data_IF_036986583492
#
_entry.id   IF_036986583492
#
_cell.length_a   1.000
_cell.length_b   1.000
_cell.length_c   1.000
_cell.angle_alpha   90.00
_cell.angle_beta   90.00
_cell.angle_gamma   90.00
#
_symmetry.space_group_name_H-M   'P 1'
#
loop_
_entity.id
_entity.type
_entity.pdbx_description
1 polymer ?
#
# COMPACT_ATOMS: atom_id res chain seq x y z
N UNK A 1 -42.28 -22.77 9.59
CA UNK A 1 -41.46 -22.25 10.67
C UNK A 1 -39.45 -22.70 9.77
N UNK A 2 -39.38 -21.58 9.71
CA UNK A 2 -38.05 -21.96 9.08
C UNK A 2 -36.55 -21.13 10.21
N UNK A 3 -36.09 -22.40 9.77
CA UNK A 3 -34.25 -22.04 10.98
C UNK A 3 -33.87 -20.93 10.56
N UNK A 4 -33.68 -20.86 12.13
CA UNK A 4 -32.82 -18.99 12.09
C UNK A 4 -31.17 -19.31 11.77
N UNK A 5 -30.93 -18.53 10.71
CA UNK A 5 -29.41 -18.51 10.38
C UNK A 5 -29.18 -17.66 11.22
N UNK A 6 -28.08 -18.45 12.06
CA UNK A 6 -27.12 -17.90 13.64
C UNK A 6 -26.14 -17.23 12.74
N UNK A 7 -25.61 -15.83 12.34
CA UNK A 7 -24.50 -15.58 12.01
C UNK A 7 -23.93 -15.50 12.99
N UNK A 8 -22.20 -15.19 13.43
CA UNK A 8 -21.79 -15.34 14.31
C UNK A 8 -20.95 -13.77 14.19
N UNK A 9 -22.03 -13.04 15.82
CA UNK A 9 -21.29 -11.24 15.89
C UNK A 9 -19.86 -11.13 15.64
N UNK A 10 -19.19 -10.09 14.98
CA UNK A 10 -17.84 -9.80 14.74
C UNK A 10 -17.18 -9.59 15.81
N UNK A 11 -16.28 -10.30 16.44
CA UNK A 11 -15.85 -9.94 17.81
C UNK A 11 -14.81 -8.77 17.35
N UNK A 12 -14.79 -7.68 17.87
CA UNK A 12 -13.68 -6.61 18.29
C UNK A 12 -12.87 -6.94 19.23
N UNK A 13 -11.65 -6.83 19.23
CA UNK A 13 -10.21 -7.01 19.63
C UNK A 13 -9.54 -8.02 19.59
N UNK A 14 -8.10 -7.70 19.54
CA UNK A 14 -7.10 -8.33 19.38
C UNK A 14 -6.39 -8.92 18.45
N UNK A 15 -5.36 -7.57 18.26
CA UNK A 15 -4.02 -7.81 17.17
C UNK A 15 -3.69 -9.48 17.89
N UNK A 16 -3.82 -10.43 16.69
CA UNK A 16 -3.79 -11.76 16.90
C UNK A 16 -2.18 -11.99 16.25
N UNK A 17 -1.20 -11.53 16.96
CA UNK A 17 0.09 -12.06 16.92
C UNK A 17 0.37 -13.52 17.10
N UNK A 18 0.66 -14.58 16.26
CA UNK A 18 1.13 -15.57 16.49
C UNK A 18 0.15 -16.61 15.36
N UNK A 19 0.28 -16.58 14.12
CA UNK A 19 -0.32 -17.75 13.18
C UNK A 19 0.91 -17.81 12.08
N UNK A 20 2.14 -17.24 11.71
CA UNK A 20 2.93 -17.16 10.63
C UNK A 20 3.93 -18.15 11.20
N UNK A 21 4.39 -19.02 11.26
CA UNK A 21 4.97 -20.59 10.54
C UNK A 21 6.02 -19.75 9.63
N UNK A 22 7.34 -19.43 10.08
CA UNK A 22 8.23 -19.15 9.41
C UNK A 22 8.97 -19.84 8.22
N UNK A 23 8.50 -19.18 7.74
CA UNK A 23 9.41 -19.33 5.98
C UNK A 23 10.58 -19.37 5.58
N UNK A 24 11.38 -20.00 5.70
CA UNK A 24 13.01 -20.06 5.71
C UNK A 24 13.57 -18.64 4.90
N UNK A 25 14.06 -17.85 5.42
CA UNK A 25 14.42 -16.27 5.04
C UNK A 25 15.05 -16.23 3.54
N UNK A 26 15.54 -17.52 2.52
CA UNK A 26 16.48 -17.58 1.30
C UNK A 26 15.54 -17.49 0.31
N UNK A 27 13.98 -17.73 0.19
CA UNK A 27 13.73 -17.88 -0.94
C UNK A 27 12.20 -16.43 -1.31
N UNK A 28 12.18 -15.66 -0.65
CA UNK A 28 11.09 -14.71 -0.19
C UNK A 28 11.09 -13.94 -2.03
N UNK A 29 12.05 -13.15 -1.19
CA UNK A 29 12.51 -12.13 -2.60
C UNK A 29 12.90 -12.31 -4.01
N UNK A 30 13.31 -13.75 -4.22
CA UNK A 30 13.53 -14.46 -5.86
C UNK A 30 11.85 -14.54 -6.30
N UNK A 31 10.99 -15.19 -5.36
CA UNK A 31 9.82 -15.09 -5.57
C UNK A 31 8.11 -14.76 -6.22
N UNK A 32 8.51 -13.26 -5.08
CA UNK A 32 7.95 -11.63 -4.95
C UNK A 32 8.29 -11.11 -6.64
N UNK A 33 9.29 -11.27 -7.12
CA UNK A 33 10.06 -10.67 -8.47
C UNK A 33 10.17 -11.23 -9.12
N UNK A 34 9.74 -12.41 -9.81
CA UNK A 34 10.16 -13.26 -11.20
C UNK A 34 9.32 -12.66 -12.17
N UNK A 35 8.60 -11.42 -11.88
CA UNK A 35 8.17 -10.53 -13.33
C UNK A 35 8.81 -9.24 -13.11
N UNK A 36 9.54 -8.56 -12.45
CA UNK A 36 10.22 -7.84 -11.97
C UNK A 36 11.47 -7.28 -13.07
N UNK A 37 11.90 -8.15 -14.32
CA UNK A 37 13.10 -7.62 -15.47
C UNK A 37 12.55 -6.47 -15.77
N UNK A 38 11.46 -5.78 -15.48
CA UNK A 38 11.53 -5.04 -16.59
C UNK A 38 11.31 -3.71 -15.64
N UNK A 39 11.16 -3.70 -14.58
CA UNK A 39 11.29 -2.59 -13.55
C UNK A 39 13.00 -1.62 -13.84
N UNK A 40 12.55 -0.34 -13.79
CA UNK A 40 13.29 0.76 -14.25
C UNK A 40 14.11 0.74 -12.55
N UNK A 41 15.05 -0.11 -12.22
CA UNK A 41 16.18 0.42 -11.24
C UNK A 41 17.46 1.34 -11.45
N UNK A 42 17.09 2.21 -10.54
CA UNK A 42 18.27 3.14 -11.13
C UNK A 42 18.79 2.83 -9.09
N UNK A 43 20.46 2.85 -9.51
CA UNK A 43 21.47 3.08 -8.28
C UNK A 43 22.09 4.26 -8.74
N UNK A 44 21.83 4.98 -7.15
CA UNK A 44 22.36 6.28 -6.65
C UNK A 44 23.35 6.16 -5.48
N UNK A 45 24.71 5.30 -5.52
CA UNK A 45 25.36 5.31 -4.24
C UNK A 45 24.97 4.26 -3.21
N UNK A 46 23.99 4.53 -2.25
CA UNK A 46 23.46 3.43 -1.19
C UNK A 46 22.02 3.48 -1.44
N UNK A 47 21.56 4.12 -2.45
CA UNK A 47 19.83 4.31 -2.74
C UNK A 47 19.75 3.35 -4.01
N UNK A 48 18.96 2.52 -3.74
CA UNK A 48 17.93 1.90 -4.72
C UNK A 48 16.33 2.73 -5.35
N UNK A 49 16.31 2.35 -6.10
CA UNK A 49 15.43 3.38 -6.74
C UNK A 49 14.31 2.38 -7.73
N UNK A 50 13.40 2.00 -7.12
CA UNK A 50 12.31 0.81 -8.02
C UNK A 50 11.36 1.90 -8.34
N UNK A 51 10.72 1.76 -10.01
CA UNK A 51 9.78 2.43 -10.74
C UNK A 51 8.33 1.75 -11.36
N UNK A 52 7.32 2.21 -10.95
CA UNK A 52 6.00 1.37 -10.99
C UNK A 52 6.13 -0.13 -10.56
N UNK A 53 6.43 0.21 -9.48
CA UNK A 53 6.38 -1.56 -8.67
C UNK A 53 5.22 -1.88 -8.47
N UNK A 54 5.06 -3.29 -9.12
CA UNK A 54 3.23 -3.61 -8.88
C UNK A 54 3.37 -4.44 -7.13
N UNK A 55 2.14 -4.08 -6.67
CA UNK A 55 2.40 -4.00 -4.92
C UNK A 55 0.93 -5.22 -4.59
N UNK A 56 0.83 -6.33 -3.73
CA UNK A 56 -0.67 -6.59 -3.53
C UNK A 56 -0.54 -6.54 -1.98
N UNK A 57 -1.47 -7.00 -1.58
CA UNK A 57 -1.89 -7.48 0.28
C UNK A 57 -3.10 -8.56 -0.10
N UNK A 58 -2.86 -9.48 0.50
CA UNK A 58 -3.90 -10.50 0.86
C UNK A 58 -5.12 -10.56 1.69
N UNK A 59 -4.24 -9.68 2.99
CA UNK A 59 -5.15 -9.21 4.19
C UNK A 59 -6.30 -8.42 3.94
N UNK A 60 -5.85 -7.15 3.04
CA UNK A 60 -6.53 -6.31 2.69
C UNK A 60 -7.56 -6.19 0.94
N UNK A 61 -6.82 -7.57 0.71
CA UNK A 61 -7.14 -8.10 -0.52
C UNK A 61 -7.32 -6.85 -2.13
N UNK A 62 -6.31 -6.26 -2.12
CA UNK A 62 -6.01 -5.28 -2.60
C UNK A 62 -4.63 -5.79 -3.50
N UNK A 63 -4.90 -4.41 -5.22
CA UNK A 63 -3.49 -4.94 -6.00
C UNK A 63 -3.40 -3.76 -5.99
N UNK A 64 -2.02 -2.91 -6.30
CA UNK A 64 -2.20 -1.77 -7.11
C UNK A 64 -0.50 -1.68 -8.02
N UNK A 65 0.23 -0.60 -8.00
CA UNK A 65 1.53 0.06 -8.45
C UNK A 65 1.56 1.27 -7.61
N UNK A 66 3.09 0.85 -7.06
CA UNK A 66 3.45 2.06 -6.50
C UNK A 66 4.84 2.80 -7.35
N UNK A 67 4.59 4.23 -7.89
CA UNK A 67 4.92 5.16 -8.62
C UNK A 67 6.70 4.70 -8.13
N UNK A 68 7.16 5.01 -7.22
CA UNK A 68 8.38 5.23 -7.00
C UNK A 68 8.14 4.13 -5.12
N UNK A 69 9.60 3.22 -5.46
CA UNK A 69 9.90 2.75 -3.64
C UNK A 69 10.90 2.65 -3.71
N UNK A 70 11.75 3.76 -2.62
CA UNK A 70 13.18 3.94 -2.71
C UNK A 70 13.51 3.21 -1.38
N UNK A 71 14.71 2.38 -1.48
CA UNK A 71 15.64 1.22 -0.74
C UNK A 71 16.80 2.03 -0.01
N UNK A 72 16.72 2.81 0.88
CA UNK A 72 17.90 3.32 2.27
C UNK A 72 18.82 2.74 2.76
N UNK A 73 19.69 2.49 2.08
CA UNK A 73 21.01 1.35 3.15
C UNK A 73 20.57 1.81 4.60
N UNK A 74 20.63 0.95 5.31
CA UNK A 74 20.18 0.95 6.87
C UNK A 74 20.34 -0.05 7.47
N UNK A 75 21.13 -0.10 8.80
CA UNK A 75 21.28 -1.19 9.63
C UNK A 75 19.90 -1.59 9.88
N UNK A 76 18.60 -1.46 10.53
CA UNK A 76 17.37 -1.81 10.93
C UNK A 76 16.39 -1.89 9.65
N UNK A 77 17.03 -1.90 8.82
CA UNK A 77 16.28 -2.75 7.25
C UNK A 77 16.33 -4.21 7.06
N UNK A 78 15.55 -4.38 5.64
CA UNK A 78 15.32 -5.84 5.49
C UNK A 78 16.66 -6.01 4.44
N UNK A 79 16.80 -7.24 4.01
CA UNK A 79 18.09 -7.93 3.17
C UNK A 79 17.65 -8.01 1.71
N UNK A 80 18.21 -7.57 0.71
CA UNK A 80 17.83 -7.36 -0.72
C UNK A 80 18.79 -8.27 -1.21
N UNK A 81 17.92 -9.51 -2.24
CA UNK A 81 18.30 -10.09 -3.00
C UNK A 81 19.87 -9.64 -3.77
N UNK A 82 20.80 -10.36 -4.05
CA UNK A 82 21.75 -9.58 -4.78
C UNK A 82 22.58 -8.60 -4.36
N UNK A 83 22.01 -7.80 -3.19
CA UNK A 83 23.09 -6.49 -2.69
C UNK A 83 23.53 -6.94 -1.17
N UNK A 84 24.37 -6.43 -0.50
CA UNK A 84 24.80 -5.93 0.48
C UNK A 84 24.21 -5.53 1.10
N UNK A 85 24.21 -6.04 3.13
CA UNK A 85 23.56 -5.12 3.65
C UNK A 85 22.37 -4.67 3.28
N UNK A 86 21.66 -3.94 4.60
CA UNK A 86 20.11 -3.62 4.76
C UNK A 86 19.50 -2.76 4.19
N UNK A 87 18.20 -2.16 3.81
CA UNK A 87 17.60 -0.97 3.48
C UNK A 87 16.13 -1.12 4.23
N UNK A 88 15.76 0.07 4.27
CA UNK A 88 14.64 0.80 4.70
C UNK A 88 13.98 1.08 3.87
N UNK A 89 12.61 0.48 3.37
CA UNK A 89 11.91 1.00 2.42
C UNK A 89 10.95 1.87 2.92
N UNK A 90 10.93 2.75 1.35
CA UNK A 90 9.82 3.86 1.40
C UNK A 90 9.42 4.33 0.70
N UNK A 91 7.92 3.87 0.58
CA UNK A 91 7.30 4.61 -0.94
C UNK A 91 6.88 6.29 -1.13
N UNK A 92 7.13 6.21 -2.01
CA UNK A 92 7.11 7.46 -3.00
C UNK A 92 5.76 7.31 -3.81
N UNK A 93 4.70 8.56 -3.97
CA UNK A 93 3.44 8.73 -5.03
C UNK A 93 3.81 9.83 -5.24
N UNK A 94 3.59 9.66 -6.55
CA UNK A 94 3.77 11.42 -7.28
C UNK A 94 2.62 11.91 -8.03
N UNK A 95 2.23 13.26 -7.61
CA UNK A 95 1.52 13.71 -7.98
C UNK A 95 1.74 14.65 -8.62
N UNK A 96 1.05 15.42 -9.85
CA UNK A 96 1.31 16.56 -10.81
C UNK A 96 0.81 17.92 -10.37
N UNK A 97 0.26 18.08 -9.65
CA UNK A 97 -0.54 19.14 -9.33
C UNK A 97 0.00 19.74 -7.62
N UNK A 98 -0.55 20.19 -6.81
CA UNK A 98 -0.83 20.75 -5.45
C UNK A 98 -1.33 19.87 -4.56
N UNK A 99 -0.88 20.38 -3.27
CA UNK A 99 -1.74 19.47 -2.40
C UNK A 99 -2.98 19.46 -2.09
N UNK A 100 -4.04 18.77 -1.62
CA UNK A 100 -5.09 19.28 -1.90
C UNK A 100 -5.61 18.87 -0.09
N UNK A 101 -6.36 19.34 0.20
CA UNK A 101 -6.87 19.85 1.73
C UNK A 101 -7.52 18.19 1.48
N UNK A 102 -7.42 17.34 0.86
CA UNK A 102 -8.40 15.70 1.18
C UNK A 102 -7.19 14.65 1.80
N UNK A 103 -7.64 13.83 2.66
CA UNK A 103 -6.46 12.94 2.86
C UNK A 103 -6.28 11.82 2.22
N UNK A 104 -7.08 11.65 0.89
CA UNK A 104 -6.83 10.80 -0.57
C UNK A 104 -5.54 10.04 -0.79
N UNK A 105 -4.90 11.33 -0.55
CA UNK A 105 -3.40 11.38 -1.41
C UNK A 105 -2.26 10.41 -0.18
N UNK A 106 -2.71 11.22 1.38
CA UNK A 106 -2.33 9.70 2.35
C UNK A 106 -2.63 8.69 2.15
N UNK A 107 -4.14 8.60 2.47
CA UNK A 107 -4.78 6.99 2.21
C UNK A 107 -4.01 6.33 0.97
N UNK A 108 -3.53 6.44 -0.36
CA UNK A 108 -3.42 6.08 -1.12
C UNK A 108 -1.69 5.60 -1.19
N UNK A 109 -0.94 6.35 -0.21
CA UNK A 109 0.49 6.11 -0.21
C UNK A 109 0.20 5.28 1.33
N UNK A 110 -0.69 5.20 2.10
CA UNK A 110 -0.92 4.06 3.23
C UNK A 110 -0.90 2.71 2.41
N UNK A 111 -1.77 2.45 1.92
CA UNK A 111 -2.28 1.13 0.97
C UNK A 111 -1.36 0.87 0.70
N UNK A 112 -0.32 1.40 -0.05
CA UNK A 112 0.50 1.11 -0.94
C UNK A 112 1.74 0.89 0.20
N UNK A 113 1.71 1.40 1.45
CA UNK A 113 2.78 1.05 2.29
C UNK A 113 2.35 -0.21 3.22
N UNK A 114 0.93 -1.03 3.54
CA UNK A 114 0.42 -1.91 3.91
C UNK A 114 0.85 -3.12 3.01
N UNK A 115 0.37 -2.78 1.54
CA UNK A 115 1.02 -3.70 0.49
C UNK A 115 2.42 -4.41 0.85
N UNK A 116 3.35 -3.15 0.79
CA UNK A 116 4.73 -3.96 0.81
C UNK A 116 5.39 -3.96 2.13
N UNK A 117 4.62 -3.85 3.32
CA UNK A 117 4.84 -4.31 4.54
C UNK A 117 4.31 -5.90 4.39
N UNK A 118 3.08 -6.55 4.09
CA UNK A 118 3.02 -7.95 3.73
C UNK A 118 4.26 -8.50 2.26
N UNK A 119 3.97 -7.70 1.74
CA UNK A 119 4.83 -8.59 1.00
C UNK A 119 6.67 -8.80 0.77
N UNK A 120 7.22 -7.57 1.84
CA UNK A 120 8.16 -7.59 2.32
C UNK A 120 8.64 -7.87 3.65
N UNK A 121 7.30 -8.59 4.52
CA UNK A 121 7.77 -8.81 6.19
C UNK A 121 8.49 -7.39 6.79
N UNK A 122 8.58 -6.28 6.32
CA UNK A 122 8.84 -5.14 7.34
C UNK A 122 8.04 -3.98 7.93
N UNK A 123 8.30 -3.22 8.28
CA UNK A 123 7.48 -2.39 8.82
C UNK A 123 7.60 -0.68 8.32
N UNK A 124 6.87 0.22 8.03
CA UNK A 124 7.18 1.57 7.07
C UNK A 124 6.61 2.11 7.92
N UNK A 125 7.08 3.13 8.60
CA UNK A 125 6.51 4.02 9.51
C UNK A 125 5.83 5.21 8.53
N UNK A 126 6.76 5.73 7.77
CA UNK A 126 6.15 6.65 6.83
C UNK A 126 6.59 6.42 4.86
N UNK A 127 6.08 7.50 4.49
CA UNK A 127 6.58 7.56 3.13
C UNK A 127 6.22 8.84 2.64
N UNK A 128 6.37 9.32 1.46
CA UNK A 128 6.25 10.51 0.85
C UNK A 128 5.21 10.79 -0.03
N UNK A 129 4.65 12.38 -0.51
CA UNK A 129 4.47 12.36 -1.44
C UNK A 129 5.27 13.51 -2.38
N UNK A 130 5.22 13.16 -3.61
CA UNK A 130 6.24 14.66 -4.38
C UNK A 130 4.66 14.82 -5.25
N UNK A 131 4.82 16.62 -4.81
CA UNK A 131 3.91 17.52 -5.91
C UNK A 131 4.90 18.05 -6.82
N UNK A 132 5.27 17.75 -8.01
CA UNK A 132 5.37 18.47 -9.07
C UNK A 132 5.49 19.37 -9.47
N UNK A 133 4.32 20.81 -9.58
CA UNK A 133 4.17 21.58 -9.38
C UNK A 133 4.71 22.53 -8.98
N UNK A 134 5.17 22.14 -7.45
CA UNK A 134 5.50 23.22 -6.80
C UNK A 134 7.19 22.51 -6.21
N UNK A 135 7.63 21.34 -6.39
CA UNK A 135 8.84 20.26 -6.37
C UNK A 135 8.86 20.30 -5.14
N UNK A 136 7.97 20.03 -4.11
CA UNK A 136 7.72 19.44 -2.65
C UNK A 136 7.84 17.87 -2.20
N UNK A 137 8.17 17.73 -1.70
CA UNK A 137 8.45 16.22 -1.22
C UNK A 137 7.68 16.44 0.61
N UNK A 138 6.38 15.90 0.40
CA UNK A 138 5.43 15.98 2.05
C UNK A 138 6.01 14.89 2.65
N UNK A 139 5.95 14.48 3.87
CA UNK A 139 6.52 12.96 4.57
C UNK A 139 4.59 12.87 5.21
N UNK A 140 4.44 11.65 4.62
CA UNK A 140 2.96 11.10 5.34
C UNK A 140 3.56 9.95 6.48
N UNK A 141 3.48 10.31 7.30
CA UNK A 141 3.43 8.98 8.93
C UNK A 141 1.93 8.35 9.05
N UNK A 142 2.70 7.01 8.81
CA UNK A 142 1.32 5.98 8.88
C UNK A 142 1.00 5.60 10.38
N UNK A 143 0.42 6.50 11.09
CA UNK A 143 -0.11 5.88 12.42
C UNK A 143 -1.48 5.19 12.17
N UNK A 144 -1.44 4.60 13.26
CA UNK A 144 -2.34 3.51 13.10
C UNK A 144 -3.94 4.11 12.96
N UNK A 145 -4.32 5.43 13.18
CA UNK A 145 -5.38 5.83 13.14
C UNK A 145 -5.60 5.78 11.13
N UNK A 146 -4.39 6.24 10.39
CA UNK A 146 -4.70 6.17 9.25
C UNK A 146 -4.37 4.58 8.50
N UNK A 147 -3.60 3.79 8.86
CA UNK A 147 -4.17 2.10 8.87
C UNK A 147 -5.11 1.42 9.07
N UNK A 148 -5.98 2.01 10.09
CA UNK A 148 -7.34 1.53 10.53
C UNK A 148 -8.36 2.26 9.37
N UNK A 149 -8.05 3.49 8.69
CA UNK A 149 -9.09 4.59 8.07
C UNK A 149 -9.25 3.18 6.45
N UNK A 150 -7.69 2.71 6.00
CA UNK A 150 -7.22 2.10 4.95
C UNK A 150 -8.26 1.12 5.10
N UNK A 151 -7.94 0.14 6.25
CA UNK A 151 -8.47 -1.30 6.09
C UNK A 151 -10.54 -1.18 5.89
N UNK A 152 -10.66 0.06 6.77
CA UNK A 152 -11.81 0.25 6.99
C UNK A 152 -12.47 0.11 5.28
N UNK A 153 -11.88 1.77 4.51
CA UNK A 153 -12.37 1.72 3.39
C UNK A 153 -12.27 0.58 2.47
N UNK A 154 -10.96 -0.69 1.85
CA UNK A 154 -11.43 -1.59 1.43
C UNK A 154 -12.63 -2.28 1.91
N UNK A 155 -12.04 -2.89 3.26
CA UNK A 155 -13.21 -3.63 3.92
C UNK A 155 -15.17 -3.16 3.26
N UNK A 156 -14.97 -1.98 3.01
CA UNK A 156 -16.51 -1.17 3.20
C UNK A 156 -16.72 -1.36 1.36
N UNK A 157 -15.16 -1.60 0.38
CA UNK A 157 -15.31 -1.47 -1.41
C UNK A 157 -15.77 -2.80 -1.04
N UNK A 158 -14.86 -3.97 -0.69
CA UNK A 158 -15.34 -5.58 -0.77
C UNK A 158 -16.61 -5.79 -0.34
N UNK A 159 -17.23 -5.18 0.51
CA UNK A 159 -19.03 -4.94 0.87
C UNK A 159 -19.58 -4.68 -0.26
N UNK A 160 -19.39 -3.60 -1.08
CA UNK A 160 -20.51 -3.45 -1.97
C UNK A 160 -19.86 -4.54 -3.19
N UNK A 161 -18.79 -4.80 -3.38
CA UNK A 161 -18.27 -5.65 -4.49
C UNK A 161 -19.02 -6.82 -4.75
N UNK A 162 -18.96 -7.30 -3.22
CA UNK A 162 -19.42 -8.55 -2.98
C UNK A 162 -21.22 -9.03 -3.34
N UNK A 163 -22.29 -7.42 -3.10
CA UNK A 163 -23.27 -7.15 -3.10
C UNK A 163 -23.33 -6.70 -4.13
N UNK A 164 -22.53 -6.60 -5.47
CA UNK A 164 -22.60 -5.95 -6.73
C UNK A 164 -23.54 -4.77 -6.33
N UNK A 165 -23.62 -4.10 -5.59
CA UNK A 165 -23.76 -2.68 -5.19
C UNK A 165 -22.94 -1.34 -5.57
N UNK A 166 -23.25 -0.85 -6.78
CA UNK A 166 -22.93 0.52 -6.91
C UNK A 166 -23.53 1.97 -6.15
N UNK A 167 -23.03 2.58 -5.38
CA UNK A 167 -23.54 3.29 -4.63
C UNK A 167 -24.08 4.70 -5.75
N UNK A 168 -25.18 5.60 -5.65
CA UNK A 168 -26.04 6.39 -6.30
C UNK A 168 -24.93 7.46 -6.08
N UNK A 169 -24.40 8.40 -6.87
CA UNK A 169 -23.80 9.58 -6.44
C UNK A 169 -24.33 11.12 -7.04
N UNK A 170 -24.78 11.85 -6.51
CA UNK A 170 -24.91 12.90 -7.03
C UNK A 170 -24.21 13.79 -8.06
N UNK A 171 -24.70 14.05 -9.41
CA UNK A 171 -23.89 14.67 -10.40
C UNK A 171 -23.18 16.32 -9.77
N UNK A 172 -22.30 16.01 -9.90
CA UNK A 172 -21.27 17.28 -9.12
C UNK A 172 -20.11 17.64 -10.62
N UNK A 173 -19.70 19.24 -10.15
CA UNK A 173 -18.52 19.48 -10.82
C UNK A 173 -17.69 19.12 -11.70
N UNK A 174 -17.42 18.45 -10.61
CA UNK A 174 -15.96 17.11 -11.39
C UNK A 174 -16.60 16.08 -12.02
N UNK A 175 -17.90 16.18 -12.23
CA UNK A 175 -18.31 14.73 -13.68
C UNK A 175 -18.28 14.98 -14.94
N UNK A 176 -18.27 16.53 -14.59
CA UNK A 176 -18.14 17.41 -16.09
C UNK A 176 -16.43 17.03 -16.63
N UNK A 177 -15.06 16.82 -16.18
CA UNK A 177 -13.73 16.26 -16.48
C UNK A 177 -13.78 14.50 -16.53
N UNK A 178 -14.70 14.11 -15.77
CA UNK A 178 -15.06 12.53 -15.44
C UNK A 178 -14.99 11.63 -16.71
N UNK A 179 -13.64 11.27 -16.91
CA UNK A 179 -13.64 10.24 -18.40
C UNK A 179 -14.77 8.79 -18.40
N UNK A 180 -15.42 8.46 -16.98
CA UNK A 180 -16.62 7.78 -17.60
C UNK A 180 -17.90 8.12 -17.08
N UNK A 181 -18.25 9.12 -18.03
CA UNK A 181 -19.28 9.79 -18.31
C UNK A 181 -20.28 8.97 -19.53
#
# INVERSE_FOLDING_TARGET
KTPGIHLPEPHLGGCVTDKYKIIPKRSFIKLVFPRCATILKEKRGDLIVVRAMPVHSREIGISGECDVVEFHRSENGIPISGRVGKYTVIPVEYKRGKPKSSDIDALQVAAQALCLEEMLCCSIPYGYIYYGEIRHREKIEFTEELRCKVKDMFAEMHKYYGQRYTPKVKWSKSCNACSLK
#
